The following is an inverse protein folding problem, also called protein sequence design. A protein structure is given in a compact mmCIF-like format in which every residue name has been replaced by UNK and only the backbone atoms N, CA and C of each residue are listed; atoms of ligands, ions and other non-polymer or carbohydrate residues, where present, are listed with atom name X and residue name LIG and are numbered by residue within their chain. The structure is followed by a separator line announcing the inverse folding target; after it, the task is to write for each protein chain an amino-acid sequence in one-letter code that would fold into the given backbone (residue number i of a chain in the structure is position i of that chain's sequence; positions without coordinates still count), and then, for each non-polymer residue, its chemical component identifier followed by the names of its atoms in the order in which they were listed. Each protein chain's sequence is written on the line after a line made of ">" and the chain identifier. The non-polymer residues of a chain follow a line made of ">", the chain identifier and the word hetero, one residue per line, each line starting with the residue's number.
data_IF_939101487025
#
_entry.id   IF_939101487025
#
_cell.length_a   1.000
_cell.length_b   1.000
_cell.length_c   1.000
_cell.angle_alpha   90.00
_cell.angle_beta   90.00
_cell.angle_gamma   90.00
#
_symmetry.space_group_name_H-M   'P 1'
#
loop_
_entity.id
_entity.type
_entity.pdbx_description
1 polymer ?
#
# COMPACT_ATOMS: atom_id res chain seq x y z
N UNK A 1 -10.44 -13.55 7.69
CA UNK A 1 -9.42 -12.56 8.60
C UNK A 1 -8.22 -12.19 7.86
N UNK A 2 -7.88 -11.52 8.36
CA UNK A 2 -6.60 -10.20 7.74
C UNK A 2 -5.37 -11.44 7.16
N UNK A 3 -5.11 -10.77 5.87
CA UNK A 3 -3.90 -11.84 4.86
C UNK A 3 -2.39 -11.60 5.72
N UNK A 4 -1.89 -12.61 6.09
CA UNK A 4 -0.23 -12.37 6.35
C UNK A 4 0.67 -11.85 5.26
N UNK A 5 1.15 -10.70 5.46
CA UNK A 5 2.34 -10.12 4.53
C UNK A 5 2.98 -11.14 3.83
N UNK A 6 3.28 -12.41 3.82
CA UNK A 6 4.07 -13.19 3.69
C UNK A 6 3.02 -14.17 2.42
N UNK A 7 2.11 -14.17 2.56
CA UNK A 7 1.08 -14.22 0.81
C UNK A 7 1.74 -14.19 -0.32
N UNK A 8 1.70 -15.14 -1.63
CA UNK A 8 1.77 -14.70 -2.76
C UNK A 8 0.30 -14.04 -3.31
N UNK A 9 1.01 -12.89 -4.25
CA UNK A 9 -0.31 -12.39 -4.70
C UNK A 9 -1.27 -12.91 -5.53
N UNK A 10 -0.83 -14.31 -6.05
CA UNK A 10 -2.21 -15.33 -6.74
C UNK A 10 -2.82 -15.66 -5.86
N UNK A 11 -2.44 -15.87 -4.07
CA UNK A 11 -3.33 -16.23 -3.14
C UNK A 11 -3.73 -14.99 -2.61
N UNK A 12 -3.56 -14.42 -2.49
CA UNK A 12 -4.27 -13.42 -2.21
C UNK A 12 -5.89 -12.75 -2.99
N UNK A 13 -5.36 -12.99 -4.09
CA UNK A 13 -6.21 -12.43 -5.65
C UNK A 13 -7.62 -13.91 -5.54
N UNK A 14 -6.91 -14.89 -5.37
CA UNK A 14 -7.88 -16.46 -5.38
C UNK A 14 -8.94 -16.00 -3.91
N UNK A 15 -8.21 -15.69 -3.45
CA UNK A 15 -9.24 -15.42 -1.48
C UNK A 15 -10.02 -14.41 -2.00
N UNK A 16 -9.79 -13.39 -3.00
CA UNK A 16 -10.88 -11.99 -2.52
C UNK A 16 -11.92 -12.99 -4.06
N UNK A 17 -11.64 -13.70 -4.70
CA UNK A 17 -12.52 -13.77 -6.32
C UNK A 17 -11.93 -13.30 -7.03
N UNK A 18 -10.76 -12.75 -7.26
CA UNK A 18 -10.40 -11.50 -8.06
C UNK A 18 -9.56 -12.38 -9.28
N UNK A 19 -9.72 -11.56 -10.12
CA UNK A 19 -8.69 -12.44 -11.75
C UNK A 19 -7.91 -11.30 -11.91
N UNK A 20 -6.74 -11.84 -11.54
CA UNK A 20 -5.27 -11.27 -11.76
C UNK A 20 -5.37 -10.70 -13.68
N UNK A 21 -5.98 -10.95 -14.30
CA UNK A 21 -5.69 -10.99 -15.42
C UNK A 21 -6.41 -9.72 -15.71
N UNK A 22 -7.66 -8.93 -14.59
CA UNK A 22 -8.24 -8.18 -15.05
C UNK A 22 -7.76 -6.99 -14.81
N UNK A 23 -7.49 -6.41 -16.03
CA UNK A 23 -7.06 -4.78 -15.69
C UNK A 23 -7.71 -3.98 -15.26
N UNK A 24 -9.25 -3.89 -14.53
CA UNK A 24 -9.92 -3.57 -13.76
C UNK A 24 -9.32 -3.07 -12.51
N UNK A 25 -8.61 -4.61 -11.98
CA UNK A 25 -8.18 -4.48 -10.55
C UNK A 25 -6.84 -3.98 -10.42
N UNK A 26 -6.30 -3.47 -11.86
CA UNK A 26 -4.69 -3.07 -11.68
C UNK A 26 -4.90 -2.15 -10.66
N UNK A 27 -3.70 -1.50 -9.87
CA UNK A 27 -3.02 -1.46 -8.34
C UNK A 27 -2.82 0.17 -8.43
N UNK A 28 -3.56 0.77 -9.68
CA UNK A 28 -3.00 1.94 -9.81
C UNK A 28 -3.13 2.48 -9.01
N UNK A 29 -4.17 2.62 -8.20
CA UNK A 29 -4.42 4.00 -6.71
C UNK A 29 -3.11 3.09 -5.40
N UNK A 30 -2.76 2.00 -5.57
CA UNK A 30 -1.86 1.68 -4.28
C UNK A 30 -0.59 2.21 -5.18
N UNK A 31 -0.52 2.27 -6.43
CA UNK A 31 1.14 2.54 -7.24
C UNK A 31 0.86 4.25 -7.23
N UNK A 32 0.23 4.63 -7.20
CA UNK A 32 -0.16 6.38 -6.56
C UNK A 32 -0.27 6.66 -5.51
N UNK A 33 -0.76 5.87 -4.15
CA UNK A 33 -0.25 5.91 -3.06
C UNK A 33 1.28 5.85 -2.71
N UNK A 34 1.90 4.87 -3.87
CA UNK A 34 3.27 4.59 -2.82
C UNK A 34 4.18 5.95 -3.30
N UNK A 35 3.70 6.29 -4.53
CA UNK A 35 4.55 7.24 -5.20
C UNK A 35 4.03 8.61 -4.21
N UNK A 36 3.00 8.95 -4.02
CA UNK A 36 2.71 10.27 -2.63
C UNK A 36 3.89 9.95 -1.48
N UNK A 37 3.72 8.64 -0.82
CA UNK A 37 4.72 8.05 -0.23
C UNK A 37 5.76 8.30 0.00
N UNK A 38 6.37 8.29 -0.94
CA UNK A 38 8.01 8.15 -1.72
C UNK A 38 8.61 9.04 -1.84
N UNK A 39 7.96 10.44 -2.53
CA UNK A 39 7.98 11.35 -2.76
C UNK A 39 8.10 12.84 -1.41
N UNK A 40 7.61 12.56 -0.92
CA UNK A 40 6.86 13.34 -0.13
C UNK A 40 7.76 13.59 1.73
N UNK A 41 8.39 14.25 1.88
CA UNK A 41 9.17 14.31 3.29
C UNK A 41 8.18 14.43 4.64
N UNK A 42 7.09 14.66 4.53
CA UNK A 42 6.12 14.52 5.61
C UNK A 42 5.77 13.13 5.82
N UNK A 43 5.79 12.16 5.02
CA UNK A 43 5.70 11.04 5.03
C UNK A 43 6.65 9.94 6.05
N UNK A 44 7.82 10.53 5.80
CA UNK A 44 9.20 9.87 6.36
C UNK A 44 8.88 10.38 8.01
N UNK A 45 9.94 8.94 8.67
CA UNK A 45 10.02 8.81 9.77
C UNK A 45 10.27 9.89 10.76
N UNK A 46 9.94 10.78 11.75
CA UNK A 46 10.37 11.83 12.66
C UNK A 46 11.73 11.66 12.23
N UNK A 47 12.73 10.72 12.72
CA UNK A 47 14.18 10.95 12.65
C UNK A 47 14.71 11.43 11.65
N UNK A 48 13.90 11.15 10.30
CA UNK A 48 14.73 10.67 8.95
C UNK A 48 13.97 11.98 8.37
N UNK A 49 13.32 13.28 9.16
CA UNK A 49 12.65 13.93 8.24
C UNK A 49 13.87 15.03 8.10
N UNK A 50 14.45 15.32 8.96
CA UNK A 50 15.75 16.11 8.95
C UNK A 50 17.23 15.74 8.08
N UNK A 51 16.89 14.57 7.58
CA UNK A 51 18.31 13.60 7.22
C UNK A 51 18.19 14.15 5.74
N UNK A 52 19.54 14.08 4.98
CA UNK A 52 19.79 14.14 3.33
C UNK A 52 19.47 13.24 2.60
N UNK A 53 18.31 12.38 3.07
CA UNK A 53 18.15 11.26 2.49
C UNK A 53 17.16 12.05 0.92
N UNK A 54 17.72 11.72 -0.15
CA UNK A 54 16.77 11.56 -1.10
C UNK A 54 16.05 10.15 -1.62
N UNK A 55 14.38 11.20 -1.87
CA UNK A 55 13.54 10.39 -2.36
C UNK A 55 13.94 9.83 -4.30
N UNK A 56 13.56 8.40 -4.54
CA UNK A 56 12.03 7.77 -3.50
C UNK A 56 12.53 7.13 -2.18
N UNK A 57 12.11 7.50 -1.45
CA UNK A 57 12.08 6.99 0.02
C UNK A 57 11.75 5.42 0.39
N UNK A 58 12.19 4.39 0.82
CA UNK A 58 11.93 3.29 1.16
C UNK A 58 11.00 2.74 2.23
N UNK A 59 10.22 1.83 1.67
CA UNK A 59 8.99 1.11 2.85
C UNK A 59 9.79 1.94 4.30
N UNK A 60 10.55 0.97 4.34
CA UNK A 60 11.50 1.36 5.79
C UNK A 60 11.88 2.96 6.26
N UNK A 61 11.62 3.88 5.12
CA UNK A 61 11.57 5.50 5.95
C UNK A 61 10.76 6.06 6.05
N UNK A 62 9.12 5.30 5.80
CA UNK A 62 7.90 5.68 5.61
C UNK A 62 7.42 5.65 7.03
N UNK A 63 6.68 6.59 8.09
CA UNK A 63 5.83 6.55 9.28
C UNK A 63 4.73 5.61 8.95
N UNK A 64 4.36 4.92 10.00
CA UNK A 64 3.05 4.30 9.94
C UNK A 64 1.82 5.12 10.15
N UNK A 65 2.05 6.57 10.40
CA UNK A 65 0.65 7.30 10.79
C UNK A 65 0.55 7.90 9.02
N UNK A 66 1.81 7.61 8.31
CA UNK A 66 1.73 8.68 6.83
C UNK A 66 1.17 7.49 5.91
N UNK A 67 1.76 5.62 6.22
CA UNK A 67 0.89 5.14 5.52
C UNK A 67 -0.39 4.29 5.92
N UNK A 68 -0.74 4.73 7.23
CA UNK A 68 -2.53 4.57 7.62
C UNK A 68 -3.23 5.59 6.88
N UNK A 69 -2.97 6.67 7.23
CA UNK A 69 -3.27 7.94 6.17
C UNK A 69 -3.62 8.03 4.74
N UNK A 70 -2.74 7.15 3.95
CA UNK A 70 -2.62 6.92 2.52
C UNK A 70 -3.74 5.95 1.78
N UNK A 71 -3.77 4.89 3.40
CA UNK A 71 -4.63 3.63 2.90
C UNK A 71 -6.14 3.95 3.44
N UNK A 72 -6.20 5.13 4.15
CA UNK A 72 -7.89 5.56 4.43
C UNK A 72 -7.85 6.50 2.88
N UNK A 73 -6.83 7.93 2.69
CA UNK A 73 -6.97 8.59 1.18
C UNK A 73 -7.57 7.32 0.37
N UNK A 74 -6.52 6.61 -0.33
CA UNK A 74 -6.96 5.27 -1.12
C UNK A 74 -8.47 4.83 -1.19
N UNK A 75 -8.53 4.39 0.36
CA UNK A 75 -10.22 4.12 -0.13
C UNK A 75 -10.86 4.85 -0.06
N UNK A 76 -11.26 6.26 0.13
CA UNK A 76 -11.67 7.63 -0.01
C UNK A 76 -11.73 7.99 -1.41
N UNK A 77 -11.13 7.86 -2.25
CA UNK A 77 -10.93 7.89 -3.41
C UNK A 77 -10.76 6.91 -5.03
N UNK A 78 -11.28 6.03 -4.00
CA UNK A 78 -11.31 4.74 -5.01
C UNK A 78 -12.18 4.78 -6.08
N UNK A 79 -11.57 3.85 -7.06
CA UNK A 79 -12.72 4.08 -8.22
C UNK A 79 -13.83 3.26 -7.70
N UNK A 80 -15.36 3.26 -8.49
CA UNK A 80 -16.49 1.97 -7.87
C UNK A 80 -15.95 0.51 -7.80
N UNK A 81 -15.17 0.48 -9.06
CA UNK A 81 -15.09 -1.01 -9.48
C UNK A 81 -13.65 -1.92 -8.20
N UNK A 82 -12.91 -0.93 -7.71
CA UNK A 82 -11.63 -1.61 -6.98
C UNK A 82 -12.50 -1.26 -5.19
N UNK A 83 -13.44 0.10 -5.04
CA UNK A 83 -13.87 0.32 -3.81
C UNK A 83 -14.28 -1.34 -3.14
N UNK A 84 -14.75 -1.89 -4.21
CA UNK A 84 -15.82 -3.02 -3.22
C UNK A 84 -15.05 -4.03 -3.26
N UNK A 85 -13.57 -3.97 -3.77
CA UNK A 85 -12.70 -5.23 -3.13
C UNK A 85 -11.86 -4.21 -2.07
N UNK A 86 -12.05 -2.86 -1.57
CA UNK A 86 -11.49 -2.55 -0.36
C UNK A 86 -12.50 -2.61 0.40
N UNK A 87 -13.93 -2.81 0.45
CA UNK A 87 -14.79 -2.87 1.16
C UNK A 87 -14.56 -4.45 2.23
N UNK A 88 -14.17 -5.25 1.12
CA UNK A 88 -13.56 -6.59 2.09
C UNK A 88 -12.74 -6.58 2.98
N UNK A 89 -11.75 -5.46 2.83
CA UNK A 89 -10.67 -5.63 3.30
C UNK A 89 -10.91 -4.10 4.98
N UNK A 90 -12.26 -4.10 5.30
CA UNK A 90 -12.34 -2.85 5.81
C UNK A 90 -12.53 -3.45 7.33
N UNK A 91 -11.65 -2.60 8.42
CA UNK A 91 -11.90 -3.43 9.65
C UNK A 91 -12.16 -2.34 10.65
N UNK A 92 -13.37 -1.89 10.50
CA UNK A 92 -13.46 -0.79 11.29
C UNK A 92 -14.16 -0.88 12.90
N UNK A 93 -13.69 -2.23 13.59
CA UNK A 93 -14.08 -2.53 14.72
C UNK A 93 -12.97 -2.41 15.82
N UNK A 94 -11.84 -1.84 15.29
CA UNK A 94 -11.07 -1.40 15.78
C UNK A 94 -10.99 0.36 16.15
N UNK A 95 -10.18 0.71 16.99
CA UNK A 95 -10.04 1.94 17.74
C UNK A 95 -9.25 2.64 16.29
N UNK A 96 -8.74 2.57 15.25
CA UNK A 96 -8.50 3.10 14.09
C UNK A 96 -9.01 1.97 13.02
N UNK A 97 -9.63 2.96 12.67
CA UNK A 97 -10.15 2.13 10.96
C UNK A 97 -8.72 1.64 10.21
N UNK A 98 -8.62 0.59 9.58
CA UNK A 98 -8.23 -0.16 9.17
C UNK A 98 -8.60 -0.74 7.66
N UNK A 99 -7.79 -0.86 6.84
CA UNK A 99 -7.90 -1.67 5.18
C UNK A 99 -6.96 -2.86 5.23
N UNK A 100 -7.04 -3.83 5.12
CA UNK A 100 -5.44 -4.53 5.44
C UNK A 100 -5.90 -5.40 3.54
N UNK A 101 -6.89 -4.88 3.25
CA UNK A 101 -6.43 -4.97 1.58
C UNK A 101 -5.39 -3.90 1.04
N UNK A 102 -5.79 -2.76 1.24
CA UNK A 102 -4.72 -1.89 0.41
C UNK A 102 -3.97 -1.89 1.44
N UNK A 103 -3.09 -2.27 2.78
CA UNK A 103 -2.11 -2.10 3.17
C UNK A 103 -1.29 -3.14 2.72
N UNK A 104 -2.52 -4.36 2.28
CA UNK A 104 -1.11 -5.76 1.53
C UNK A 104 -0.91 -4.80 0.23
N UNK A 105 -1.67 -4.45 -0.35
CA UNK A 105 -1.53 -3.79 -1.92
C UNK A 105 -0.44 -2.74 -2.40
N UNK A 106 -0.22 -2.15 -1.01
CA UNK A 106 0.95 -1.09 -0.43
C UNK A 106 1.74 -1.68 -0.36
N UNK A 107 2.43 -2.78 0.82
CA UNK A 107 3.10 -3.36 1.02
C UNK A 107 3.83 -3.89 -0.28
N UNK A 108 2.70 -4.43 -1.36
CA UNK A 108 3.41 -5.35 -2.42
C UNK A 108 3.69 -4.72 -3.85
N UNK A 109 3.38 -3.63 -3.61
CA UNK A 109 4.05 -2.25 -4.82
C UNK A 109 5.79 -1.39 -3.63
N UNK A 110 5.57 -1.72 -2.60
CA UNK A 110 7.04 -1.58 -1.87
C UNK A 110 7.80 -2.19 -2.28
N UNK A 111 7.55 -3.51 -2.00
CA UNK A 111 8.36 -4.83 -1.74
C UNK A 111 8.89 -4.57 -3.47
N UNK A 112 7.92 -4.92 -4.30
CA UNK A 112 8.38 -4.95 -5.59
C UNK A 112 9.64 -4.02 -6.20
N UNK A 113 9.27 -3.02 -5.97
CA UNK A 113 10.00 -1.58 -6.02
C UNK A 113 11.59 -1.88 -5.37
N UNK A 114 11.84 -2.03 -3.94
CA UNK A 114 12.77 -1.94 -3.17
C UNK A 114 13.53 -3.12 -3.50
N UNK A 115 13.01 -4.22 -3.80
CA UNK A 115 13.55 -5.44 -4.45
C UNK A 115 14.16 -5.26 -5.64
N UNK A 116 13.98 -4.53 -6.85
CA UNK A 116 14.29 -3.73 -8.17
C UNK A 116 15.82 -3.09 -7.83
N UNK A 117 15.32 -2.18 -6.92
CA UNK A 117 16.32 -1.31 -6.63
C UNK A 117 17.22 -1.83 -5.93
N UNK A 118 17.47 -2.62 -5.00
CA UNK A 118 18.76 -3.59 -4.52
C UNK A 118 19.27 -4.34 -5.73
N UNK A 119 18.30 -5.16 -6.77
CA UNK A 119 19.35 -5.87 -7.91
C UNK A 119 19.98 -4.69 -9.00
N UNK A 120 19.86 -3.75 -9.03
CA UNK A 120 20.42 -2.47 -9.62
C UNK A 120 21.44 -1.88 -8.58
N UNK A 121 21.87 -2.10 -8.02
CA UNK A 121 22.95 -1.43 -6.82
C UNK A 121 24.00 -2.78 -7.16
#
# INVERSE_FOLDING_TARGET
>A
PALAQSESKARFFERLGLNEENEVHRREEAVEGRRRLTERPESLLPELRNSNIEPPYSHAHVSETALHREILRIYHHARRETRIIYELGRDTDRVEEENWVIRWMLWHVFRYRDNRNRNRK
#
